data_IF_406681227809
#
_entry.id   IF_406681227809
#
_cell.length_a   1.000
_cell.length_b   1.000
_cell.length_c   1.000
_cell.angle_alpha   90.00
_cell.angle_beta   90.00
_cell.angle_gamma   90.00
#
_symmetry.space_group_name_H-M   'P 1'
#
loop_
_entity.id
_entity.type
_entity.pdbx_description
1 polymer ?
#
# COMPACT_ATOMS: atom_id res chain seq x y z
N UNK A 1 -36.93 -23.79 -4.39
CA UNK A 1 -36.14 -23.10 -5.02
C UNK A 1 -34.56 -23.56 -4.33
N UNK A 2 -33.39 -24.11 -4.46
CA UNK A 2 -32.25 -24.19 -3.97
C UNK A 2 -31.41 -23.08 -4.08
N UNK A 3 -31.16 -22.94 -2.79
CA UNK A 3 -30.19 -21.55 -2.51
C UNK A 3 -28.99 -21.31 -3.53
N UNK A 4 -27.91 -22.56 -3.98
CA UNK A 4 -27.25 -22.35 -5.00
C UNK A 4 -27.34 -22.13 -6.45
N UNK A 5 -29.09 -22.01 -6.85
CA UNK A 5 -29.32 -21.37 -7.90
C UNK A 5 -29.51 -19.90 -7.72
N UNK A 6 -30.33 -19.76 -6.71
CA UNK A 6 -30.53 -18.25 -6.19
C UNK A 6 -29.54 -16.91 -5.86
N UNK A 7 -28.23 -17.83 -5.48
CA UNK A 7 -26.81 -17.48 -5.35
C UNK A 7 -26.11 -17.20 -6.85
N UNK A 8 -26.53 -18.38 -7.74
CA UNK A 8 -26.02 -18.09 -8.85
C UNK A 8 -26.77 -16.68 -10.04
N UNK A 9 -27.92 -16.74 -9.86
CA UNK A 9 -28.79 -15.57 -10.17
C UNK A 9 -28.68 -14.32 -10.02
N UNK A 10 -27.83 -13.77 -8.37
CA UNK A 10 -27.22 -13.21 -7.50
C UNK A 10 -26.09 -12.47 -8.11
N UNK A 11 -25.13 -13.39 -8.27
CA UNK A 11 -23.62 -13.75 -8.55
C UNK A 11 -23.32 -12.97 -10.41
N UNK A 12 -24.43 -13.58 -10.87
CA UNK A 12 -24.69 -13.37 -12.58
C UNK A 12 -25.19 -12.38 -13.19
N UNK A 13 -25.58 -10.84 -12.21
CA UNK A 13 -25.65 -9.44 -12.06
C UNK A 13 -24.70 -9.14 -12.55
N UNK A 14 -24.60 -8.23 -13.38
CA UNK A 14 -23.30 -7.80 -13.98
C UNK A 14 -23.17 -6.66 -13.24
N UNK A 15 -24.33 -6.15 -12.38
CA UNK A 15 -23.75 -5.38 -11.07
C UNK A 15 -23.03 -5.70 -10.13
N UNK A 16 -22.62 -6.66 -9.90
CA UNK A 16 -22.39 -7.25 -8.89
C UNK A 16 -20.89 -7.94 -9.34
N UNK A 17 -20.53 -8.20 -10.27
CA UNK A 17 -19.33 -9.10 -11.20
C UNK A 17 -18.45 -7.85 -11.69
N UNK A 18 -19.45 -6.44 -12.08
CA UNK A 18 -18.11 -5.46 -12.05
C UNK A 18 -17.64 -4.88 -11.21
N UNK A 19 -18.25 -4.61 -9.94
CA UNK A 19 -18.06 -4.16 -9.00
C UNK A 19 -16.82 -5.70 -8.49
N UNK A 20 -17.14 -6.63 -8.22
CA UNK A 20 -16.23 -8.06 -8.00
C UNK A 20 -14.59 -7.47 -8.19
N UNK A 21 -15.11 -7.70 -9.94
CA UNK A 21 -14.07 -7.24 -11.17
C UNK A 21 -12.85 -6.11 -10.43
N UNK A 22 -13.89 -5.07 -9.94
CA UNK A 22 -13.41 -3.63 -10.08
C UNK A 22 -12.07 -4.27 -8.59
N UNK A 23 -12.56 -4.65 -7.38
CA UNK A 23 -12.21 -4.71 -6.36
C UNK A 23 -10.86 -5.34 -6.84
N UNK A 24 -11.05 -6.82 -7.26
CA UNK A 24 -9.63 -7.81 -7.63
C UNK A 24 -9.06 -6.80 -8.68
N UNK A 25 -8.91 -6.07 -9.37
CA UNK A 25 -8.01 -5.40 -10.21
C UNK A 25 -7.32 -4.17 -9.53
N UNK A 26 -8.31 -3.72 -8.39
CA UNK A 26 -7.90 -2.64 -7.70
C UNK A 26 -6.62 -3.41 -6.61
N UNK A 27 -7.22 -4.55 -5.92
CA UNK A 27 -5.94 -5.14 -5.00
C UNK A 27 -4.64 -5.41 -5.58
N UNK A 28 -4.92 -6.29 -6.80
CA UNK A 28 -4.29 -6.42 -7.46
C UNK A 28 -2.78 -5.32 -7.87
N UNK A 29 -3.50 -3.82 -9.15
CA UNK A 29 -2.74 -2.98 -9.12
C UNK A 29 -2.22 -2.24 -7.78
N UNK A 30 -3.01 -1.83 -6.71
CA UNK A 30 -2.07 -1.95 -5.34
C UNK A 30 -0.94 -2.47 -5.02
N UNK A 31 -1.04 -3.88 -5.46
CA UNK A 31 0.16 -4.71 -4.94
C UNK A 31 1.68 -4.56 -5.69
N UNK A 32 1.15 -4.15 -7.19
CA UNK A 32 2.10 -3.59 -7.80
C UNK A 32 2.53 -2.49 -7.73
N UNK A 33 2.01 -1.59 -7.16
CA UNK A 33 2.56 -0.26 -7.10
C UNK A 33 3.07 -0.47 -5.52
N UNK A 34 3.05 -1.51 -4.22
CA UNK A 34 3.29 -1.41 -3.54
C UNK A 34 4.77 -2.15 -3.36
N UNK A 35 5.19 -3.18 -4.73
CA UNK A 35 6.95 -3.67 -4.80
C UNK A 35 7.28 -2.25 -5.65
N UNK A 36 6.48 -1.58 -6.25
CA UNK A 36 7.58 -0.05 -6.88
C UNK A 36 7.81 0.32 -6.31
N UNK A 37 7.27 0.49 -4.84
CA UNK A 37 7.35 1.57 -3.91
C UNK A 37 8.45 1.02 -2.88
N UNK A 38 8.49 -0.30 -2.66
CA UNK A 38 8.91 -0.84 -1.64
C UNK A 38 10.47 -1.54 -2.08
N UNK A 39 10.33 -1.98 -3.66
CA UNK A 39 11.61 -3.00 -4.45
C UNK A 39 13.11 -1.52 -5.31
N UNK A 40 11.69 -0.63 -5.26
CA UNK A 40 12.13 0.62 -6.75
C UNK A 40 12.73 1.70 -6.14
N UNK A 41 11.35 2.21 -5.58
CA UNK A 41 11.24 3.60 -5.29
C UNK A 41 12.25 3.99 -3.75
N UNK A 42 12.42 3.23 -2.75
CA UNK A 42 12.43 3.08 -1.75
C UNK A 42 14.54 2.85 -1.54
N UNK A 43 14.47 1.67 -2.23
CA UNK A 43 16.30 1.78 -2.28
C UNK A 43 16.59 2.81 -2.79
N UNK A 44 16.02 3.14 -4.26
CA UNK A 44 16.72 4.57 -4.88
C UNK A 44 16.47 5.56 -4.37
N UNK A 45 15.36 6.38 -3.51
CA UNK A 45 15.08 7.54 -3.23
C UNK A 45 15.10 7.92 -1.64
N UNK A 46 14.56 6.64 -0.75
CA UNK A 46 14.64 6.97 0.38
C UNK A 46 15.95 7.03 0.99
N UNK A 47 16.98 5.52 0.87
CA UNK A 47 18.24 4.92 0.92
C UNK A 47 19.16 6.30 1.22
N UNK A 48 19.11 6.86 -0.43
CA UNK A 48 20.74 7.56 -0.06
C UNK A 48 19.97 9.37 0.08
N UNK A 49 18.39 9.29 0.07
CA UNK A 49 18.18 10.32 0.94
C UNK A 49 18.24 10.65 2.40
N UNK A 50 18.05 9.30 2.88
CA UNK A 50 18.06 9.19 4.52
C UNK A 50 19.85 9.32 4.90
N UNK A 51 20.09 8.75 3.77
CA UNK A 51 21.73 9.07 4.50
C UNK A 51 22.60 10.17 4.02
N UNK A 52 21.42 11.24 2.98
CA UNK A 52 22.53 12.63 3.09
C UNK A 52 22.02 13.49 3.97
N UNK A 53 20.60 13.50 4.77
CA UNK A 53 20.42 13.93 5.94
C UNK A 53 21.10 13.27 7.43
N UNK A 54 22.22 12.84 7.21
CA UNK A 54 22.52 12.20 8.61
C UNK A 54 21.27 11.02 9.04
N UNK A 55 20.72 10.55 8.64
CA UNK A 55 19.30 10.02 9.45
C UNK A 55 19.66 8.30 8.96
N UNK A 56 20.74 7.79 8.95
CA UNK A 56 20.63 6.50 8.99
C UNK A 56 19.79 6.02 10.40
N UNK A 57 19.36 6.63 10.80
CA UNK A 57 18.82 6.47 12.46
C UNK A 57 17.27 7.34 12.61
N UNK A 58 17.16 7.44 11.48
CA UNK A 58 15.77 8.05 11.76
C UNK A 58 14.57 6.71 12.37
N UNK A 59 15.31 5.70 12.50
CA UNK A 59 14.17 5.06 12.82
C UNK A 59 14.48 4.80 14.64
N UNK A 60 15.71 5.08 14.80
CA UNK A 60 15.94 5.12 16.00
C UNK A 60 15.43 6.63 16.40
N UNK A 61 15.19 7.18 15.93
CA UNK A 61 14.42 8.37 16.96
C UNK A 61 13.69 8.64 17.52
N UNK A 62 14.01 8.10 18.88
CA UNK A 62 13.10 8.22 20.14
C UNK A 62 12.87 9.59 20.84
N UNK A 63 11.70 10.09 21.29
CA UNK A 63 11.34 10.76 21.99
C UNK A 63 10.91 10.08 23.60
N UNK A 64 11.63 9.76 24.23
CA UNK A 64 11.38 9.34 25.48
C UNK A 64 11.16 7.63 24.96
N UNK A 65 9.72 7.20 25.27
CA UNK A 65 9.60 5.60 25.31
C UNK A 65 8.72 5.72 23.80
N UNK A 66 8.34 7.08 22.91
CA UNK A 66 8.10 7.41 21.45
C UNK A 66 8.36 6.67 20.34
N UNK A 67 8.79 5.85 19.60
CA UNK A 67 9.61 5.64 18.33
C UNK A 67 8.85 6.34 16.69
N UNK A 68 8.54 7.60 17.09
CA UNK A 68 8.35 8.49 15.88
C UNK A 68 8.89 8.18 14.72
N UNK A 69 10.22 8.08 14.81
CA UNK A 69 10.75 7.79 13.78
C UNK A 69 10.20 6.92 12.19
N UNK A 70 9.85 5.97 12.77
CA UNK A 70 9.23 4.78 11.94
C UNK A 70 7.69 5.14 11.46
N UNK A 71 6.96 6.47 12.28
CA UNK A 71 6.18 6.73 11.80
C UNK A 71 6.24 8.04 10.89
N UNK A 72 7.49 8.86 10.80
CA UNK A 72 7.31 10.11 10.08
C UNK A 72 8.21 8.84 8.53
N UNK A 73 8.48 7.92 8.74
CA UNK A 73 8.88 7.47 7.67
C UNK A 73 7.64 6.77 6.90
N UNK A 74 6.89 6.08 7.58
CA UNK A 74 6.19 5.85 7.06
C UNK A 74 4.99 7.10 6.22
N UNK A 75 4.72 8.57 6.76
CA UNK A 75 4.45 9.18 6.10
C UNK A 75 4.66 10.06 5.32
N UNK A 76 6.15 9.75 5.38
CA UNK A 76 6.90 9.85 3.72
C UNK A 76 6.95 8.79 2.61
N UNK A 77 6.98 7.91 2.95
CA UNK A 77 6.61 6.69 2.36
C UNK A 77 5.16 6.89 1.91
N UNK A 78 4.18 6.91 2.57
CA UNK A 78 2.53 7.36 1.90
C UNK A 78 2.62 8.40 1.38
N UNK A 79 3.41 9.62 1.26
CA UNK A 79 3.11 10.75 -0.02
C UNK A 79 4.37 10.38 -0.78
N UNK A 80 5.08 9.83 -0.78
CA UNK A 80 5.89 9.51 -2.29
C UNK A 80 4.95 7.95 -2.73
N UNK A 81 4.39 7.13 -2.37
CA UNK A 81 3.19 6.39 -3.48
C UNK A 81 2.17 7.08 -3.52
N UNK A 82 1.37 7.91 -3.04
CA UNK A 82 0.25 8.43 -3.45
C UNK A 82 0.68 9.67 -4.27
N UNK A 83 1.57 10.11 -4.62
CA UNK A 83 2.20 10.74 -5.51
C UNK A 83 2.86 10.28 -6.94
N UNK A 84 2.51 8.91 -7.05
CA UNK A 84 3.46 7.80 -8.35
C UNK A 84 1.63 7.58 -8.48
#
# INVERSE_FOLDING_TARGET
>A
MGFVKEFKDFAMKGNVVDLAVAVVIGAAFGAIVSSLVDDVITPLLLTPALNAIGAADIDKLVWGTVKYGKFLAAIIKFIVVALV
#
